data_IF_932061218839
#
_entry.id   IF_932061218839
#
_cell.length_a   1.000
_cell.length_b   1.000
_cell.length_c   1.000
_cell.angle_alpha   90.00
_cell.angle_beta   90.00
_cell.angle_gamma   90.00
#
_symmetry.space_group_name_H-M   'P 1'
#
loop_
_entity.id
_entity.type
_entity.pdbx_description
1 polymer ?
#
# COMPACT_ATOMS: atom_id res chain seq x y z
N UNK A 1 -2.02 14.15 -2.02
CA UNK A 1 -1.34 14.44 -1.10
C UNK A 1 -1.68 13.42 0.08
N UNK A 2 -1.46 12.01 0.26
CA UNK A 2 -1.72 11.17 1.12
C UNK A 2 -0.63 11.57 2.44
N UNK A 3 -1.36 11.39 3.50
CA UNK A 3 -0.27 11.33 4.82
C UNK A 3 -0.11 9.94 6.03
N UNK A 4 0.64 10.00 5.88
CA UNK A 4 0.86 8.80 6.69
C UNK A 4 0.67 8.93 8.05
N UNK A 5 0.82 8.53 9.22
CA UNK A 5 0.06 8.34 10.64
C UNK A 5 1.51 9.33 11.27
N UNK A 6 2.59 8.89 10.62
CA UNK A 6 3.74 9.45 10.98
C UNK A 6 4.13 10.98 10.21
N UNK A 7 4.37 12.10 11.36
CA UNK A 7 4.85 13.34 11.28
C UNK A 7 5.36 13.48 9.62
N UNK A 8 5.33 14.29 9.35
CA UNK A 8 6.27 15.09 7.70
C UNK A 8 6.03 13.83 6.74
N UNK A 9 5.49 12.79 6.81
CA UNK A 9 5.55 11.80 5.84
C UNK A 9 4.30 11.58 5.47
N UNK A 10 4.22 11.97 3.69
CA UNK A 10 2.94 11.66 2.92
C UNK A 10 3.32 11.48 1.65
N UNK A 11 2.68 11.09 0.42
CA UNK A 11 3.08 10.57 -0.62
C UNK A 11 2.02 11.23 -1.70
N UNK A 12 2.00 11.45 -2.90
CA UNK A 12 1.26 11.88 -4.01
C UNK A 12 0.42 10.64 -4.10
N UNK A 13 -0.73 10.28 -3.95
CA UNK A 13 -1.87 9.67 -4.58
C UNK A 13 -1.90 8.63 -6.11
N UNK A 14 -1.14 10.43 -6.89
CA UNK A 14 -1.01 9.90 -8.53
C UNK A 14 0.44 8.75 -8.79
N UNK A 15 1.37 8.96 -7.20
CA UNK A 15 2.45 8.06 -7.84
C UNK A 15 2.12 6.28 -7.54
N UNK A 16 1.40 6.23 -6.64
CA UNK A 16 0.34 4.92 -6.33
C UNK A 16 -0.47 4.57 -7.32
N UNK A 17 -1.27 5.55 -8.02
CA UNK A 17 -2.27 5.20 -8.95
C UNK A 17 -1.23 4.66 -10.27
N UNK A 18 -0.66 5.47 -10.64
CA UNK A 18 0.80 5.15 -11.68
C UNK A 18 1.53 3.71 -11.77
N UNK A 19 1.73 3.38 -10.31
CA UNK A 19 2.73 2.10 -10.23
C UNK A 19 1.66 1.33 -9.82
N UNK A 20 0.14 1.16 -9.66
CA UNK A 20 -0.48 0.02 -9.86
C UNK A 20 -1.21 -0.51 -11.35
N UNK A 21 -1.19 0.70 -11.79
CA UNK A 21 -1.57 0.73 -13.81
C UNK A 21 -0.23 0.29 -14.22
N UNK A 22 0.83 0.15 -13.65
CA UNK A 22 2.28 0.17 -14.34
C UNK A 22 2.83 -1.21 -13.74
N UNK A 23 1.78 -2.28 -13.18
CA UNK A 23 2.05 -3.57 -12.83
C UNK A 23 0.44 -4.26 -13.33
N UNK A 24 -0.05 -3.94 -14.78
CA UNK A 24 -1.00 -4.31 -15.61
C UNK A 24 -1.89 -4.61 -14.82
N UNK A 25 -2.47 -4.24 -13.33
CA UNK A 25 -3.37 -4.69 -12.82
C UNK A 25 -4.32 -3.21 -11.90
N UNK A 26 -5.73 -3.55 -11.40
CA UNK A 26 -6.29 -2.48 -11.29
C UNK A 26 -6.68 -2.03 -9.57
N UNK A 27 -5.39 -3.34 -9.25
CA UNK A 27 -5.55 -3.33 -7.45
C UNK A 27 -4.41 -3.50 -6.89
N UNK A 28 -3.94 -2.72 -5.88
CA UNK A 28 -2.53 -3.42 -4.69
C UNK A 28 -3.02 -3.90 -3.60
N UNK A 29 -2.77 -4.96 -3.19
CA UNK A 29 -2.67 -5.49 -1.94
C UNK A 29 -1.93 -4.55 -0.45
N UNK A 30 -3.31 -4.59 0.59
CA UNK A 30 -2.58 -3.33 1.80
C UNK A 30 -1.21 -4.22 2.32
N UNK A 31 -1.24 -5.45 2.14
CA UNK A 31 0.12 -6.85 2.84
C UNK A 31 0.95 -5.87 3.74
N UNK A 32 -0.10 -4.92 5.03
CA UNK A 32 1.02 -4.69 6.17
C UNK A 32 1.54 -5.60 7.15
N UNK A 33 2.15 -5.63 7.27
CA UNK A 33 3.18 -6.18 8.62
C UNK A 33 4.43 -6.08 9.44
N UNK A 34 4.15 -6.59 10.65
CA UNK A 34 4.99 -5.78 11.62
C UNK A 34 6.36 -7.06 11.79
N UNK A 35 6.96 -6.94 10.17
CA UNK A 35 8.28 -7.48 10.41
C UNK A 35 9.33 -6.33 9.85
N UNK A 36 10.72 -6.76 9.61
CA UNK A 36 11.66 -5.70 8.40
C UNK A 36 11.28 -6.16 7.49
N UNK A 37 12.07 -5.00 6.36
CA UNK A 37 11.48 -5.34 5.08
C UNK A 37 12.44 -6.47 4.15
N UNK A 38 13.21 -6.76 4.92
CA UNK A 38 13.73 -8.01 4.05
C UNK A 38 13.17 -9.41 4.75
N UNK A 39 12.50 -9.53 5.77
CA UNK A 39 11.75 -10.40 6.13
C UNK A 39 9.83 -10.40 5.35
N UNK A 40 9.81 -9.61 4.46
CA UNK A 40 8.20 -9.24 4.13
C UNK A 40 8.05 -10.42 3.04
N UNK A 41 6.82 -11.05 3.54
CA UNK A 41 6.05 -12.04 2.86
C UNK A 41 5.49 -11.83 1.41
N UNK A 42 5.36 -10.42 1.20
CA UNK A 42 4.39 -10.02 0.28
C UNK A 42 5.33 -8.74 -0.51
N UNK A 43 6.00 -8.81 -1.34
CA UNK A 43 7.21 -7.89 -2.23
C UNK A 43 6.00 -7.30 -2.47
N UNK A 44 5.11 -7.36 -3.32
CA UNK A 44 4.18 -6.81 -4.14
C UNK A 44 3.22 -5.66 -3.43
N UNK A 45 3.31 -5.49 -2.41
CA UNK A 45 1.92 -5.11 -1.44
C UNK A 45 2.28 -3.35 -1.22
N UNK A 46 1.10 -2.91 -1.12
CA UNK A 46 1.36 -0.94 -1.12
C UNK A 46 2.48 -1.40 0.70
N UNK A 47 2.19 -1.84 1.55
CA UNK A 47 3.28 -1.92 2.68
C UNK A 47 4.60 -1.81 2.33
N UNK A 48 5.41 -2.46 1.20
CA UNK A 48 6.35 -2.70 1.06
C UNK A 48 6.94 -1.74 -0.14
N UNK A 49 5.70 -1.34 -0.99
CA UNK A 49 5.58 0.20 -1.88
C UNK A 49 6.48 1.37 -1.15
N UNK A 50 5.39 1.52 0.30
CA UNK A 50 5.47 2.83 1.21
C UNK A 50 6.93 2.42 1.48
N UNK A 51 7.25 1.33 1.97
CA UNK A 51 8.82 1.08 3.20
C UNK A 51 9.70 1.80 1.93
N UNK A 52 9.53 1.39 0.48
CA UNK A 52 10.73 1.54 -0.17
C UNK A 52 10.98 2.93 -0.67
N UNK A 53 9.55 3.88 -0.46
CA UNK A 53 9.63 4.96 -0.38
C UNK A 53 10.15 6.19 0.92
N UNK A 54 9.98 5.08 2.03
CA UNK A 54 10.49 5.61 3.29
C UNK A 54 11.89 5.00 4.02
N UNK A 55 13.24 5.20 3.57
CA UNK A 55 14.11 4.40 3.87
C UNK A 55 14.59 4.52 5.57
N UNK A 56 14.77 5.79 6.00
CA UNK A 56 14.55 5.98 7.36
C UNK A 56 13.15 4.88 8.25
N UNK A 57 12.17 4.81 7.56
CA UNK A 57 11.44 3.66 8.16
C UNK A 57 10.93 1.89 7.31
N UNK A 58 11.78 1.86 6.99
CA UNK A 58 11.64 0.57 5.84
C UNK A 58 11.26 -0.47 6.85
N UNK A 59 11.43 -1.07 7.99
CA UNK A 59 11.31 -1.77 8.58
C UNK A 59 10.04 -1.54 9.75
N UNK A 60 9.44 -0.23 9.09
CA UNK A 60 7.98 -0.11 10.34
C UNK A 60 7.06 -0.73 9.24
N UNK A 61 6.02 -0.81 9.32
CA UNK A 61 4.56 -0.94 9.18
C UNK A 61 4.09 0.18 8.66
N UNK A 62 3.79 0.72 7.37
CA UNK A 62 3.12 1.96 6.86
C UNK A 62 2.13 2.19 6.43
N UNK A 63 1.39 0.49 5.50
CA UNK A 63 0.75 0.97 4.88
C UNK A 63 -0.62 0.32 6.14
N UNK A 64 -0.69 1.30 7.42
CA UNK A 64 -1.66 0.56 8.25
C UNK A 64 -3.47 1.31 7.58
N UNK A 65 -4.39 1.13 8.63
CA UNK A 65 -6.00 1.30 7.67
C UNK A 65 -5.85 2.69 7.36
N UNK A 66 -5.67 3.65 8.73
CA UNK A 66 -5.81 5.03 8.56
C UNK A 66 -4.94 5.50 7.08
N UNK A 67 -4.07 4.59 6.27
CA UNK A 67 -3.48 5.25 4.97
C UNK A 67 -4.41 4.69 4.58
N UNK A 68 -5.57 3.38 3.98
CA UNK A 68 -5.69 3.17 3.62
C UNK A 68 -7.58 4.27 3.47
N UNK A 69 -7.89 4.25 4.52
CA UNK A 69 -8.96 4.81 4.77
C UNK A 69 -8.82 6.89 3.78
N UNK A 70 -7.62 7.20 4.01
CA UNK A 70 -6.93 8.59 3.67
C UNK A 70 -7.07 8.16 2.03
N UNK A 71 -6.49 7.08 1.39
CA UNK A 71 -6.71 6.77 0.10
C UNK A 71 -8.47 6.60 -0.29
N UNK A 72 -8.93 6.15 0.11
CA UNK A 72 -10.46 5.87 -0.10
C UNK A 72 -11.26 7.52 -0.11
N UNK A 73 -11.16 8.00 1.03
CA UNK A 73 -11.78 9.28 0.48
C UNK A 73 -10.95 10.53 -0.49
N UNK A 74 -10.16 9.94 -1.00
CA UNK A 74 -9.83 10.82 -2.58
C UNK A 74 -11.07 10.15 -3.50
N UNK A 75 -12.06 9.39 -3.55
CA UNK A 75 -12.70 8.83 -4.34
C UNK A 75 -12.17 8.30 -5.40
N UNK A 76 -10.61 8.21 -5.52
CA UNK A 76 -10.41 7.60 -6.87
C UNK A 76 -9.53 5.98 -6.61
N UNK A 77 -10.04 5.46 -5.26
CA UNK A 77 -9.54 4.29 -4.55
C UNK A 77 -10.46 3.61 -3.87
N UNK A 78 -10.83 2.37 -4.05
CA UNK A 78 -11.65 1.61 -3.48
C UNK A 78 -11.13 0.85 -2.69
N UNK A 79 -11.85 0.71 -1.27
CA UNK A 79 -10.96 -0.80 -0.28
C UNK A 79 -11.87 -1.77 -0.69
N UNK A 80 -11.06 -2.64 -1.28
CA UNK A 80 -12.07 -4.18 -1.25
C UNK A 80 -10.77 -5.33 -1.08
N UNK A 81 -11.14 -6.52 -0.91
CA UNK A 81 -10.59 -8.01 -0.93
C UNK A 81 -10.15 -8.57 -2.18
N UNK A 82 -9.05 -8.68 -2.55
CA UNK A 82 -8.51 -9.69 -3.53
C UNK A 82 -7.89 -10.63 -3.67
N UNK A 83 -7.55 -11.37 -4.42
CA UNK A 83 -6.24 -12.63 -4.35
C UNK A 83 -4.91 -11.95 -4.52
N UNK A 84 -4.13 -11.92 -3.16
CA UNK A 84 -2.69 -11.96 -3.19
C UNK A 84 -1.69 -12.38 -4.39
N UNK A 85 -1.20 -12.03 -4.73
CA UNK A 85 -0.64 -12.41 -5.67
C UNK A 85 0.74 -13.03 -5.33
N UNK A 86 1.06 -12.88 -4.28
CA UNK A 86 2.16 -13.02 -3.15
C UNK A 86 1.87 -14.72 -2.37
N UNK A 87 0.68 -14.46 -1.91
CA UNK A 87 0.34 -15.86 -0.85
C UNK A 87 -0.79 -17.24 -1.46
N UNK A 88 -1.17 -16.58 -2.92
CA UNK A 88 -2.96 -16.97 -3.08
C UNK A 88 -4.09 -16.57 -2.45
N UNK A 89 -3.82 -15.61 -1.43
CA UNK A 89 -5.33 -15.58 -0.19
C UNK A 89 -6.15 -14.63 -0.32
N UNK A 90 -7.50 -14.35 -0.22
CA UNK A 90 -8.38 -13.51 -0.01
C UNK A 90 -7.61 -12.26 0.58
N UNK A 91 -7.10 -11.27 0.63
CA UNK A 91 -6.54 -10.30 1.03
C UNK A 91 -7.40 -8.92 1.21
N UNK A 92 -7.00 -7.73 2.26
CA UNK A 92 -7.36 -6.57 1.66
C UNK A 92 -6.78 -5.43 0.64
N UNK A 93 -6.78 -4.99 -0.06
CA UNK A 93 -6.48 -4.12 -0.88
C UNK A 93 -6.95 -3.21 -1.22
N UNK A 94 -6.89 -2.29 -2.06
CA UNK A 94 -6.95 -0.75 -2.97
C UNK A 94 -7.25 -1.09 -4.39
N UNK A 95 -8.33 -0.63 -5.09
CA UNK A 95 -8.58 -1.05 -6.04
C UNK A 95 -9.13 0.70 -6.89
N UNK A 96 -8.48 0.82 -8.26
CA UNK A 96 -8.61 1.82 -8.96
C UNK A 96 -10.24 1.76 -9.31
N UNK A 97 -10.75 3.04 -9.11
CA UNK A 97 -12.54 3.44 -9.79
C UNK A 97 -12.48 4.12 -11.04
#
# INVERSE_FOLDING_TARGET
>A
MIKLKYPDMAFDEQELIDFISATGKSYVVQGQRIKTLAKHTNPNSLDVWLRKRFPKMQDTKLADNYVIDALVETGKLAATKEICPDSGRMCKAIRLV
#
